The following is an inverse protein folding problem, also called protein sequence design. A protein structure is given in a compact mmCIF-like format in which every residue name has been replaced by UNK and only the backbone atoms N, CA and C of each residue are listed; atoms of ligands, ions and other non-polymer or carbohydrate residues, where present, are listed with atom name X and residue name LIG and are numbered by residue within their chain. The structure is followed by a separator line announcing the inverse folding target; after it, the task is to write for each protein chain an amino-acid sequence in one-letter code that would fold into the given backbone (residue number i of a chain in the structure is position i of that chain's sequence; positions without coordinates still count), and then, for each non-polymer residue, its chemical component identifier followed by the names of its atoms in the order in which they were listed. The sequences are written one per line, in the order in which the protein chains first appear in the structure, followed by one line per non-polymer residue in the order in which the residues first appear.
data_IF_865220185634
#
_entry.id   IF_865220185634
#
_cell.length_a   1.000
_cell.length_b   1.000
_cell.length_c   1.000
_cell.angle_alpha   90.00
_cell.angle_beta   90.00
_cell.angle_gamma   90.00
#
_symmetry.space_group_name_H-M   'P 1'
#
loop_
_entity.id
_entity.type
_entity.pdbx_description
1 polymer ?
#
# COMPACT_ATOMS: atom_id res chain seq x y z
N UNK A 1 28.02 -42.25 27.39
CA UNK A 1 28.83 -41.78 26.44
C UNK A 1 29.00 -42.26 25.31
N UNK A 2 27.89 -43.30 25.19
CA UNK A 2 27.80 -44.13 23.80
C UNK A 2 26.90 -43.40 22.95
N UNK A 3 26.18 -42.26 22.85
CA UNK A 3 25.30 -41.50 21.88
C UNK A 3 26.49 -40.73 20.44
N UNK A 4 27.15 -39.95 21.21
CA UNK A 4 28.05 -39.12 20.46
C UNK A 4 29.11 -39.94 19.86
N UNK A 5 29.60 -41.21 20.11
CA UNK A 5 29.93 -42.21 19.53
C UNK A 5 29.14 -43.19 17.91
N UNK A 6 27.57 -42.94 18.45
CA UNK A 6 27.56 -43.62 18.03
C UNK A 6 26.96 -42.74 16.98
N UNK A 7 26.78 -41.52 16.99
CA UNK A 7 26.92 -40.31 16.49
C UNK A 7 27.75 -40.21 15.06
N UNK A 8 29.31 -40.54 15.42
CA UNK A 8 30.67 -40.51 14.76
C UNK A 8 30.44 -41.50 13.99
N UNK A 9 30.16 -42.60 14.33
CA UNK A 9 30.59 -43.63 13.32
C UNK A 9 28.94 -43.57 12.46
N UNK A 10 28.10 -43.44 12.80
CA UNK A 10 27.04 -42.78 11.47
C UNK A 10 27.20 -41.86 10.05
N UNK A 11 28.13 -41.16 10.55
CA UNK A 11 28.76 -40.07 9.85
C UNK A 11 29.70 -40.08 8.62
N UNK A 12 30.33 -41.72 9.29
CA UNK A 12 31.23 -42.49 8.55
C UNK A 12 30.40 -43.24 7.03
N UNK A 13 29.60 -43.50 7.74
CA UNK A 13 28.86 -44.86 6.39
C UNK A 13 27.56 -43.48 5.61
N UNK A 14 28.05 -42.49 5.83
CA UNK A 14 26.74 -41.65 5.43
C UNK A 14 26.59 -41.03 4.02
N UNK A 15 26.87 -42.17 2.92
CA UNK A 15 26.24 -41.82 1.22
C UNK A 15 24.87 -41.99 1.62
N UNK A 16 24.63 -43.18 2.48
CA UNK A 16 22.95 -43.52 2.67
C UNK A 16 22.20 -43.21 3.07
N UNK A 17 22.80 -42.40 4.51
CA UNK A 17 21.74 -42.00 6.00
C UNK A 17 20.69 -40.74 5.00
N UNK A 18 21.18 -40.09 4.53
CA UNK A 18 19.89 -38.59 3.93
C UNK A 18 18.75 -39.56 3.84
N UNK A 19 18.28 -40.40 3.36
CA UNK A 19 17.04 -40.61 3.53
C UNK A 19 16.75 -41.07 5.11
N UNK A 20 17.87 -41.53 6.09
CA UNK A 20 17.29 -42.13 7.34
C UNK A 20 16.87 -41.40 8.54
N UNK A 21 17.84 -40.02 8.14
CA UNK A 21 17.68 -38.99 8.99
C UNK A 21 16.20 -38.16 8.88
N UNK A 22 16.02 -38.12 7.35
CA UNK A 22 14.38 -37.41 6.90
C UNK A 22 13.62 -38.62 7.51
N UNK A 23 13.69 -39.45 7.40
CA UNK A 23 12.55 -40.82 7.83
C UNK A 23 12.35 -40.55 9.28
N UNK A 24 13.20 -40.86 9.85
CA UNK A 24 13.51 -40.61 11.62
C UNK A 24 12.76 -38.90 12.32
N UNK A 25 13.11 -37.92 11.15
CA UNK A 25 12.43 -36.62 11.59
C UNK A 25 11.31 -36.57 11.16
N UNK A 26 11.16 -37.22 10.45
CA UNK A 26 9.32 -37.12 10.03
C UNK A 26 8.38 -37.75 10.81
N UNK A 27 8.91 -39.47 11.55
CA UNK A 27 8.25 -40.58 11.38
C UNK A 27 7.82 -40.21 13.55
N UNK A 28 8.62 -39.53 13.73
CA UNK A 28 8.55 -39.58 15.47
C UNK A 28 8.53 -38.46 16.60
N UNK A 29 7.39 -38.91 17.33
CA UNK A 29 6.96 -38.09 18.54
C UNK A 29 7.96 -37.93 19.32
N UNK A 30 9.17 -38.07 18.69
CA UNK A 30 10.63 -37.49 20.02
C UNK A 30 11.38 -36.62 19.20
N UNK A 31 10.25 -35.76 18.45
CA UNK A 31 11.11 -34.07 17.58
C UNK A 31 11.51 -33.71 18.74
N UNK A 32 11.60 -33.17 20.32
CA UNK A 32 11.91 -32.72 21.01
C UNK A 32 13.52 -33.35 21.25
N UNK A 33 13.67 -34.37 21.78
CA UNK A 33 14.67 -35.36 22.30
C UNK A 33 15.71 -35.42 20.89
N UNK A 34 15.03 -34.90 19.68
CA UNK A 34 16.48 -35.05 18.49
C UNK A 34 17.06 -33.43 18.60
N UNK A 35 16.09 -32.42 18.76
CA UNK A 35 17.12 -31.07 19.38
C UNK A 35 17.76 -30.90 20.58
N UNK A 36 17.41 -31.33 21.26
CA UNK A 36 18.59 -31.83 22.26
C UNK A 36 19.70 -32.17 22.17
N UNK A 37 19.07 -33.17 21.54
CA UNK A 37 20.72 -33.95 20.75
C UNK A 37 21.81 -33.30 19.55
N UNK A 38 21.42 -32.13 19.00
CA UNK A 38 22.58 -31.27 18.83
C UNK A 38 21.89 -31.34 17.18
N UNK A 39 20.81 -32.36 16.76
CA UNK A 39 20.69 -32.14 15.69
C UNK A 39 19.95 -30.71 14.71
N UNK A 40 19.79 -29.54 15.64
CA UNK A 40 20.14 -28.14 14.81
C UNK A 40 20.67 -28.11 14.18
N UNK A 41 21.94 -27.99 14.62
CA UNK A 41 23.77 -27.58 14.08
C UNK A 41 23.28 -28.42 13.23
N UNK A 42 23.36 -29.91 12.99
CA UNK A 42 23.61 -30.72 11.94
C UNK A 42 22.64 -30.21 10.98
N UNK A 43 21.24 -29.93 10.83
CA UNK A 43 20.45 -29.46 9.84
C UNK A 43 20.89 -28.01 9.05
N UNK A 44 21.69 -26.72 10.21
CA UNK A 44 22.21 -26.14 9.96
C UNK A 44 23.48 -26.43 8.75
N UNK A 45 24.29 -27.21 8.76
CA UNK A 45 25.41 -27.30 8.15
C UNK A 45 24.75 -28.22 7.18
N UNK A 46 24.05 -29.00 6.86
CA UNK A 46 23.33 -29.65 5.58
C UNK A 46 22.47 -28.41 4.62
N UNK A 47 22.03 -27.65 5.43
CA UNK A 47 21.47 -26.14 3.80
C UNK A 47 22.41 -25.60 3.76
N UNK A 48 23.52 -25.48 4.64
CA UNK A 48 24.85 -24.92 3.96
C UNK A 48 25.76 -25.97 3.34
N UNK A 49 25.27 -27.45 3.00
CA UNK A 49 26.00 -28.10 1.92
C UNK A 49 25.88 -27.87 1.00
N UNK A 50 26.61 -28.38 -0.41
CA UNK A 50 26.65 -28.38 -1.82
C UNK A 50 25.62 -29.45 -2.36
N UNK A 51 24.81 -30.04 -1.12
CA UNK A 51 24.53 -31.46 -1.83
C UNK A 51 22.98 -30.42 -1.87
N UNK A 52 22.18 -30.35 -3.29
CA UNK A 52 21.11 -30.22 -3.34
C UNK A 52 19.75 -30.74 -2.12
N UNK A 53 20.04 -32.01 -2.54
CA UNK A 53 19.12 -33.23 -1.57
C UNK A 53 18.85 -32.90 0.02
N UNK A 54 20.28 -32.65 0.44
CA UNK A 54 20.75 -32.41 2.06
C UNK A 54 19.99 -31.15 2.18
N UNK A 55 20.32 -30.02 1.30
CA UNK A 55 19.81 -28.96 1.56
C UNK A 55 18.03 -28.79 1.78
N UNK A 56 17.48 -29.55 0.63
CA UNK A 56 15.91 -29.67 0.59
C UNK A 56 15.32 -30.89 2.09
N UNK A 57 15.95 -31.83 2.70
CA UNK A 57 15.52 -32.71 3.67
C UNK A 57 15.99 -31.79 4.89
N UNK A 58 16.93 -30.65 4.61
CA UNK A 58 17.01 -30.15 5.90
C UNK A 58 16.06 -28.70 6.17
N UNK A 59 16.13 -28.12 4.67
CA UNK A 59 14.63 -27.29 4.65
C UNK A 59 13.29 -28.02 5.11
N UNK A 60 12.82 -29.31 4.68
CA UNK A 60 11.90 -29.83 5.50
C UNK A 60 11.86 -30.04 6.53
N UNK A 61 12.75 -30.56 7.24
CA UNK A 61 13.41 -30.81 8.70
C UNK A 61 12.53 -29.29 9.35
N UNK A 62 13.19 -28.54 9.00
CA UNK A 62 13.55 -27.07 9.71
C UNK A 62 11.81 -26.63 9.68
N UNK A 63 10.98 -26.52 8.74
CA UNK A 63 10.05 -26.34 8.22
C UNK A 63 8.82 -27.46 9.40
N UNK A 64 8.93 -28.37 9.94
CA UNK A 64 8.50 -28.91 10.73
C UNK A 64 8.45 -28.63 12.24
N UNK A 65 9.95 -28.19 12.09
CA UNK A 65 10.67 -27.65 13.39
C UNK A 65 9.86 -26.29 13.55
N UNK A 66 9.65 -25.66 12.56
CA UNK A 66 9.22 -23.91 13.09
C UNK A 66 7.62 -23.72 13.15
N UNK A 67 6.84 -25.43 12.68
CA UNK A 67 5.68 -25.32 13.28
C UNK A 67 5.51 -25.58 14.52
N UNK A 68 6.13 -25.72 15.69
CA UNK A 68 6.33 -26.25 16.98
C UNK A 68 6.43 -25.07 17.50
N UNK A 69 6.07 -24.60 18.68
CA UNK A 69 6.14 -23.29 19.26
C UNK A 69 7.24 -23.03 20.06
N UNK A 70 7.23 -23.88 20.72
CA UNK A 70 8.33 -24.25 21.50
C UNK A 70 9.98 -24.07 20.79
N UNK A 71 10.27 -24.29 19.66
CA UNK A 71 11.03 -24.88 18.79
C UNK A 71 11.63 -23.43 18.06
N UNK A 72 10.99 -22.90 17.77
CA UNK A 72 10.62 -21.20 17.01
C UNK A 72 11.82 -20.72 17.34
N UNK A 73 11.65 -20.28 18.84
CA UNK A 73 13.18 -19.13 19.19
C UNK A 73 14.27 -19.71 18.63
N UNK A 74 14.65 -21.41 19.24
CA UNK A 74 15.62 -22.27 18.87
C UNK A 74 16.23 -21.65 17.31
N UNK A 75 14.95 -22.14 16.51
CA UNK A 75 15.57 -22.40 15.13
C UNK A 75 15.85 -20.88 14.77
N UNK A 76 15.06 -19.91 15.35
CA UNK A 76 15.53 -18.38 15.16
C UNK A 76 16.96 -18.01 15.00
N UNK A 77 17.25 -18.02 16.45
CA UNK A 77 18.81 -18.24 16.74
C UNK A 77 19.79 -19.12 15.82
N UNK A 78 19.40 -20.17 16.06
CA UNK A 78 20.13 -20.81 14.91
C UNK A 78 20.86 -20.28 13.70
N UNK A 79 20.46 -19.10 12.81
CA UNK A 79 21.13 -18.61 11.98
C UNK A 79 20.07 -19.43 10.77
N UNK A 80 19.22 -19.97 10.45
CA UNK A 80 18.54 -20.46 10.06
C UNK A 80 17.70 -19.76 8.59
N UNK A 81 17.57 -18.70 9.16
CA UNK A 81 16.71 -17.65 8.57
C UNK A 81 17.23 -17.33 6.76
N UNK A 82 18.50 -16.44 7.33
CA UNK A 82 19.25 -16.44 5.78
C UNK A 82 19.14 -17.94 4.67
N UNK A 83 19.47 -18.72 5.41
CA UNK A 83 19.65 -20.20 4.42
C UNK A 83 18.12 -20.44 4.30
N UNK A 84 17.23 -19.99 4.45
CA UNK A 84 16.15 -20.44 4.46
C UNK A 84 15.67 -19.34 3.37
N UNK A 85 15.74 -18.18 3.12
CA UNK A 85 15.78 -17.24 2.37
C UNK A 85 16.31 -17.92 0.69
N UNK A 86 17.64 -17.76 1.09
CA UNK A 86 18.71 -18.94 0.21
C UNK A 86 17.88 -19.73 -0.84
N UNK A 87 17.29 -20.63 0.07
CA UNK A 87 16.31 -21.97 -0.21
C UNK A 87 15.16 -21.04 -1.48
N UNK A 88 14.49 -19.82 -0.66
CA UNK A 88 13.93 -19.70 -1.75
C UNK A 88 13.40 -19.05 -2.76
N UNK A 89 15.23 -18.92 -2.87
CA UNK A 89 15.68 -18.20 -4.61
C UNK A 89 16.42 -19.17 -5.33
N UNK A 90 17.35 -20.16 -4.83
CA UNK A 90 17.90 -21.47 -5.52
C UNK A 90 17.07 -22.77 -5.56
N UNK A 91 16.13 -22.96 -4.60
CA UNK A 91 15.39 -24.34 -4.29
C UNK A 91 14.91 -24.82 -5.63
N UNK A 92 14.34 -26.31 -5.76
CA UNK A 92 13.51 -26.85 -6.46
C UNK A 92 11.91 -26.21 -6.17
N UNK A 93 10.94 -26.51 -6.71
CA UNK A 93 10.09 -26.01 -6.50
C UNK A 93 9.35 -26.30 -5.17
N UNK A 94 9.56 -27.54 -4.32
CA UNK A 94 9.12 -27.97 -3.38
C UNK A 94 9.78 -27.64 -2.44
N UNK A 95 10.88 -27.60 -2.45
CA UNK A 95 12.32 -26.41 -1.33
C UNK A 95 11.71 -25.11 -1.16
N UNK A 96 11.43 -24.63 -2.66
CA UNK A 96 11.08 -22.68 -2.35
C UNK A 96 9.68 -22.74 -1.33
N UNK A 97 8.87 -24.08 -1.46
CA UNK A 97 6.94 -24.33 -1.19
C UNK A 97 7.53 -24.28 0.78
N UNK A 98 8.66 -25.45 0.99
CA UNK A 98 9.17 -25.79 2.13
C UNK A 98 10.01 -24.55 3.18
N UNK A 99 10.68 -23.91 2.17
CA UNK A 99 11.60 -22.92 2.99
C UNK A 99 10.16 -21.32 2.87
N UNK A 100 9.37 -21.12 2.16
CA UNK A 100 8.18 -20.09 2.82
C UNK A 100 7.40 -20.14 3.65
N UNK A 101 7.22 -21.98 3.75
CA UNK A 101 6.20 -22.62 4.84
C UNK A 101 7.05 -22.17 6.47
N UNK A 102 8.74 -22.59 6.11
CA UNK A 102 9.08 -22.27 7.43
C UNK A 102 9.10 -20.88 7.98
N UNK A 103 9.40 -20.02 6.48
CA UNK A 103 9.18 -18.56 7.10
C UNK A 103 8.26 -18.09 7.40
N UNK A 104 7.15 -18.60 7.12
CA UNK A 104 6.12 -18.05 7.14
C UNK A 104 5.58 -18.57 9.05
N UNK A 105 6.41 -19.76 9.42
CA UNK A 105 5.73 -19.76 10.55
C UNK A 105 6.78 -19.60 11.91
N UNK A 106 8.19 -19.30 11.38
CA UNK A 106 8.94 -18.07 11.53
C UNK A 106 8.44 -16.61 12.26
N UNK A 107 7.71 -16.38 11.12
CA UNK A 107 7.38 -14.90 10.99
C UNK A 107 6.54 -14.93 11.82
N UNK A 108 5.70 -15.54 12.88
CA UNK A 108 4.54 -15.05 13.75
C UNK A 108 5.30 -14.51 15.03
N UNK A 109 6.39 -15.17 15.11
CA UNK A 109 7.27 -13.85 16.01
C UNK A 109 7.61 -13.13 15.62
N UNK A 110 7.32 -11.60 16.10
CA UNK A 110 7.67 -10.38 15.69
C UNK A 110 9.16 -10.02 15.34
N UNK A 111 9.07 -10.42 16.21
CA UNK A 111 11.46 -10.38 16.36
C UNK A 111 11.84 -10.93 15.35
N UNK A 112 11.33 -11.87 14.18
CA UNK A 112 12.24 -12.88 13.29
C UNK A 112 11.73 -11.70 12.01
N UNK A 113 10.72 -10.42 11.94
CA UNK A 113 10.37 -9.87 11.12
C UNK A 113 11.54 -9.34 10.21
N UNK A 114 12.37 -8.60 11.38
CA UNK A 114 13.48 -7.64 10.70
C UNK A 114 15.10 -8.56 10.23
N UNK A 115 15.12 -9.90 10.75
CA UNK A 115 15.70 -10.59 10.21
C UNK A 115 15.22 -11.47 9.30
N UNK A 116 14.00 -11.71 8.64
CA UNK A 116 13.66 -12.45 7.63
C UNK A 116 13.66 -10.80 6.39
N UNK A 117 13.69 -9.48 6.49
CA UNK A 117 13.91 -8.63 5.85
C UNK A 117 15.05 -8.50 5.62
N UNK A 118 16.31 -8.13 6.38
CA UNK A 118 17.71 -7.78 6.28
C UNK A 118 18.12 -8.61 5.34
N UNK A 119 17.40 -10.00 5.51
CA UNK A 119 17.67 -11.48 4.69
C UNK A 119 17.58 -11.25 3.24
N UNK A 120 17.12 -10.46 3.04
CA UNK A 120 16.13 -10.01 1.33
C UNK A 120 15.42 -10.96 0.84
N UNK A 121 14.10 -10.96 1.91
CA UNK A 121 13.64 -12.39 1.28
C UNK A 121 12.64 -11.75 0.33
N UNK A 122 12.21 -10.42 0.22
CA UNK A 122 11.22 -9.52 -0.28
C UNK A 122 11.33 -10.00 -1.96
N UNK A 123 12.23 -10.10 -2.62
CA UNK A 123 12.47 -10.45 -3.95
C UNK A 123 12.03 -11.86 -4.32
N UNK A 124 12.95 -12.88 -3.68
CA UNK A 124 12.28 -14.08 -3.62
C UNK A 124 10.30 -14.52 -3.62
N UNK A 125 9.89 -13.93 -2.45
CA UNK A 125 8.89 -14.25 -1.92
C UNK A 125 7.83 -13.60 -3.28
N UNK A 126 8.22 -12.39 -3.53
CA UNK A 126 6.88 -11.78 -4.98
C UNK A 126 7.34 -13.05 -6.04
N UNK A 127 8.50 -13.51 -6.12
CA UNK A 127 8.91 -13.99 -7.42
C UNK A 127 8.46 -15.18 -7.39
N UNK A 128 8.16 -15.93 -5.84
CA UNK A 128 7.32 -17.11 -6.18
C UNK A 128 5.81 -17.06 -6.14
N UNK A 129 5.41 -15.90 -5.46
CA UNK A 129 4.04 -15.39 -5.97
C UNK A 129 3.45 -15.27 -7.57
N UNK A 130 4.48 -14.42 -8.16
CA UNK A 130 4.39 -14.78 -9.83
C UNK A 130 3.91 -16.32 -10.79
N UNK A 131 4.86 -16.95 -10.07
CA UNK A 131 4.81 -18.38 -10.25
C UNK A 131 4.09 -19.25 -10.23
N UNK A 132 3.40 -19.10 -8.92
CA UNK A 132 2.69 -20.11 -8.41
C UNK A 132 0.94 -19.83 -8.70
N UNK A 133 0.27 -20.86 -8.51
CA UNK A 133 -1.03 -20.66 -8.60
C UNK A 133 -1.77 -19.56 -7.36
N UNK A 134 -2.23 -18.38 -7.72
CA UNK A 134 -2.95 -17.60 -6.84
C UNK A 134 -3.99 -17.89 -5.92
N UNK A 135 -5.22 -18.96 -6.35
CA UNK A 135 -5.81 -20.04 -5.16
C UNK A 135 -5.21 -20.73 -4.66
N UNK A 136 -4.05 -20.75 -4.31
CA UNK A 136 -3.28 -22.45 -3.95
C UNK A 136 -2.86 -21.40 -2.08
N UNK A 137 -2.42 -22.77 -1.59
CA UNK A 137 -2.40 -22.45 0.14
C UNK A 137 -0.41 -21.58 0.10
N UNK A 138 -0.06 -21.88 -0.82
CA UNK A 138 1.40 -21.18 -1.32
C UNK A 138 1.32 -19.83 -1.24
N UNK A 139 0.21 -19.05 -2.01
CA UNK A 139 0.13 -17.73 -2.17
C UNK A 139 -0.28 -17.15 -0.96
N UNK A 140 -1.71 -17.96 -0.21
CA UNK A 140 -1.98 -17.51 1.03
C UNK A 140 -0.87 -17.37 1.72
N UNK A 141 0.06 -17.98 2.22
CA UNK A 141 1.43 -18.28 3.18
C UNK A 141 2.20 -17.14 2.56
N UNK A 142 2.15 -16.84 1.45
CA UNK A 142 3.04 -16.26 1.17
C UNK A 142 2.50 -14.56 1.03
N UNK A 143 1.75 -14.14 0.64
CA UNK A 143 0.98 -13.02 0.62
C UNK A 143 0.74 -12.58 1.84
N UNK A 144 0.48 -13.64 3.35
CA UNK A 144 0.32 -13.20 4.57
C UNK A 144 1.79 -12.36 5.16
N UNK A 145 2.81 -13.28 4.68
CA UNK A 145 4.40 -13.24 5.06
C UNK A 145 4.75 -11.81 4.25
N UNK A 146 4.42 -10.96 2.96
CA UNK A 146 4.32 -10.36 2.39
C UNK A 146 3.32 -9.12 2.90
N UNK A 147 2.25 -9.50 3.56
CA UNK A 147 1.36 -8.26 4.36
C UNK A 147 2.61 -7.41 5.73
N UNK A 148 2.67 -8.95 6.29
CA UNK A 148 3.66 -8.41 7.97
C UNK A 148 4.50 -7.83 7.32
N UNK A 149 5.37 -8.02 6.26
CA UNK A 149 6.53 -7.19 6.40
C UNK A 149 6.46 -6.14 5.54
N UNK A 150 5.23 -5.16 5.38
CA UNK A 150 4.91 -4.30 4.78
C UNK A 150 4.84 -3.18 5.99
N UNK A 151 4.75 -3.87 7.32
CA UNK A 151 4.45 -2.86 8.67
C UNK A 151 6.05 -2.32 8.52
N UNK A 152 7.59 -2.62 8.43
CA UNK A 152 8.60 -1.86 8.01
C UNK A 152 8.68 -1.11 6.68
N UNK A 153 9.44 -0.47 6.35
CA UNK A 153 9.71 1.02 5.43
C UNK A 153 10.98 0.08 4.31
N UNK A 154 11.32 -0.84 5.51
CA UNK A 154 12.84 -1.44 4.16
C UNK A 154 11.67 -2.43 2.99
N UNK A 155 10.78 -3.12 3.35
CA UNK A 155 9.78 -3.77 3.28
C UNK A 155 8.93 -3.19 1.99
N UNK A 156 8.76 -2.39 2.19
CA UNK A 156 7.35 -1.17 1.36
C UNK A 156 8.38 -0.66 0.44
N UNK A 157 9.67 -0.02 0.50
CA UNK A 157 10.31 0.47 -0.42
C UNK A 157 11.01 -0.60 -1.08
N UNK A 158 11.47 -1.74 -0.80
CA UNK A 158 11.85 -2.77 -1.63
C UNK A 158 10.86 -3.95 -2.96
N UNK A 159 9.63 -3.55 -2.10
CA UNK A 159 8.61 -4.03 -3.07
C UNK A 159 7.73 -3.06 -4.27
N UNK A 160 8.50 -1.65 -4.01
CA UNK A 160 8.11 -0.67 -4.91
C UNK A 160 9.15 -0.46 -6.02
N UNK A 161 10.80 -0.85 -5.76
CA UNK A 161 11.55 -0.67 -6.54
C UNK A 161 11.90 -2.05 -7.46
N UNK A 162 11.20 -3.50 -6.96
CA UNK A 162 11.07 -4.42 -7.57
C UNK A 162 10.37 -4.27 -8.43
N UNK A 163 10.52 -4.94 -9.85
CA UNK A 163 9.49 -4.56 -10.98
C UNK A 163 8.41 -5.73 -10.99
N UNK A 164 7.05 -5.09 -11.43
CA UNK A 164 5.85 -5.65 -11.37
C UNK A 164 5.49 -6.61 -9.51
N UNK A 165 6.16 -5.53 -8.62
CA UNK A 165 6.14 -6.10 -7.28
C UNK A 165 4.56 -5.53 -6.48
N UNK A 166 4.17 -4.55 -6.96
CA UNK A 166 2.83 -4.05 -6.80
C UNK A 166 2.20 -4.60 -7.49
N UNK A 167 2.09 -4.88 -8.78
CA UNK A 167 1.87 -5.50 -9.65
C UNK A 167 1.53 -6.54 -9.52
N UNK A 168 2.23 -7.58 -8.87
CA UNK A 168 1.98 -8.64 -8.23
C UNK A 168 0.65 -9.30 -6.45
N UNK A 169 1.15 -8.13 -6.14
CA UNK A 169 -0.27 -7.48 -4.98
C UNK A 169 -1.37 -7.39 -5.67
N UNK A 170 -1.79 -6.96 -6.51
CA UNK A 170 -3.14 -6.36 -7.67
C UNK A 170 -3.68 -7.71 -8.23
N UNK A 171 -2.50 -8.35 -8.83
CA UNK A 171 -3.16 -9.90 -9.52
C UNK A 171 -3.34 -10.57 -8.88
N UNK A 172 -2.67 -10.63 -7.25
CA UNK A 172 -3.38 -11.38 -5.94
C UNK A 172 -4.26 -11.32 -5.32
N UNK A 173 -4.43 -9.85 -5.32
CA UNK A 173 -6.03 -9.15 -4.72
C UNK A 173 -6.69 -9.61 -6.30
N UNK A 174 -7.05 -9.91 -7.24
CA UNK A 174 -8.08 -9.93 -8.46
C UNK A 174 -8.05 -11.48 -8.05
N UNK A 175 -7.18 -12.28 -8.54
CA UNK A 175 -7.38 -14.13 -8.97
C UNK A 175 -6.81 -14.76 -7.66
N UNK A 176 -6.90 -14.34 -6.51
CA UNK A 176 -6.24 -14.91 -5.41
C UNK A 176 -7.47 -15.87 -4.69
N UNK A 177 -7.57 -16.63 -3.90
CA UNK A 177 -8.44 -17.56 -2.61
C UNK A 177 -8.49 -16.25 -1.78
N UNK A 178 -9.78 -16.70 -1.09
CA UNK A 178 -10.21 -15.25 -0.03
C UNK A 178 -9.30 -14.78 0.85
N UNK A 179 -8.13 -15.45 1.48
CA UNK A 179 -7.37 -15.56 2.50
C UNK A 179 -6.21 -14.77 1.85
N UNK A 180 -5.87 -15.49 0.44
CA UNK A 180 -4.75 -14.44 -0.22
C UNK A 180 -5.31 -13.01 -1.15
N UNK A 181 -5.86 -12.66 -1.27
CA UNK A 181 -6.73 -11.41 -1.45
C UNK A 181 -7.03 -10.77 -0.28
N UNK A 182 -7.21 -11.25 0.67
CA UNK A 182 -7.62 -10.53 2.41
C UNK A 182 -5.93 -9.92 2.83
N UNK A 183 -5.41 -10.74 2.67
CA UNK A 183 -3.54 -10.45 2.81
C UNK A 183 -3.00 -9.14 1.90
N UNK A 184 -3.43 -9.78 0.59
CA UNK A 184 -2.80 -8.28 -0.65
C UNK A 184 -3.48 -7.52 -0.31
N UNK A 185 -5.27 -7.03 -0.02
CA UNK A 185 -5.36 -6.14 0.27
C UNK A 185 -4.70 -4.96 1.27
N UNK A 186 -4.41 -6.39 2.56
CA UNK A 186 -3.98 -5.37 3.96
C UNK A 186 -2.52 -4.81 3.51
N UNK A 187 -1.81 -5.85 2.60
CA UNK A 187 -0.61 -5.38 2.21
C UNK A 187 -0.65 -4.08 1.50
N UNK A 188 -1.35 -3.80 0.93
CA UNK A 188 -1.49 -2.39 0.15
C UNK A 188 -2.37 -1.24 0.51
N UNK A 189 -3.29 -1.44 1.55
CA UNK A 189 -3.78 -0.63 2.67
C UNK A 189 -2.62 -0.39 3.61
N UNK A 190 -1.91 -1.27 4.20
CA UNK A 190 -0.37 -1.10 5.08
C UNK A 190 0.59 0.11 4.17
N UNK A 191 0.31 0.05 3.18
CA UNK A 191 1.55 0.92 2.31
C UNK A 191 0.72 2.53 2.12
N UNK A 192 -0.82 2.50 1.92
CA UNK A 192 -1.02 3.53 1.91
C UNK A 192 -1.74 4.22 3.06
N UNK A 193 -1.79 3.52 4.11
CA UNK A 193 -1.83 4.03 5.32
C UNK A 193 0.00 4.44 6.00
N UNK A 194 0.64 4.24 5.89
CA UNK A 194 1.68 4.53 5.99
C UNK A 194 2.52 5.77 5.76
N UNK A 195 2.05 5.59 4.21
CA UNK A 195 2.52 6.89 3.37
C UNK A 195 1.61 7.42 1.94
N UNK A 196 0.61 8.13 2.30
CA UNK A 196 -0.53 8.10 0.97
C UNK A 196 0.21 8.49 0.01
N UNK A 197 0.86 9.58 0.27
CA UNK A 197 1.32 10.38 -1.19
C UNK A 197 2.26 9.54 -2.06
N UNK A 198 2.82 8.89 -1.44
CA UNK A 198 4.30 8.11 -1.79
C UNK A 198 3.41 7.07 -2.64
N UNK A 199 2.67 5.89 -1.99
CA UNK A 199 2.04 4.84 -2.53
C UNK A 199 1.00 4.75 -3.29
N UNK A 200 -0.02 5.90 -3.09
CA UNK A 200 -1.11 5.86 -4.32
C UNK A 200 -1.26 5.80 -5.29
N UNK A 201 -0.40 6.55 -5.89
CA UNK A 201 -0.62 6.47 -7.74
C UNK A 201 0.48 5.23 -7.92
N UNK A 202 0.88 4.53 -7.34
CA UNK A 202 1.77 3.13 -7.94
C UNK A 202 0.89 2.03 -7.26
N UNK A 203 -0.73 1.81 -6.64
CA UNK A 203 -1.66 0.83 -6.87
C UNK A 203 -2.37 1.43 -7.45
N UNK A 204 -2.54 2.44 -7.84
CA UNK A 204 -3.91 3.24 -8.93
C UNK A 204 -2.92 2.68 -10.31
N UNK A 205 -1.96 3.03 -10.30
CA UNK A 205 -1.67 2.62 -12.00
C UNK A 205 -1.05 1.08 -12.42
N UNK A 206 -1.31 0.13 -11.52
CA UNK A 206 -1.56 -1.57 -11.56
C UNK A 206 -2.53 -1.62 -11.45
N UNK A 207 -3.57 -0.96 -11.50
CA UNK A 207 -4.88 -1.04 -11.64
C UNK A 207 -5.90 -1.34 -10.72
N UNK A 208 -5.52 -1.76 -9.55
CA UNK A 208 -5.88 -1.90 -8.00
C UNK A 208 -7.60 -1.97 -8.42
N UNK A 209 -8.11 -1.07 -8.43
CA UNK A 209 -9.77 -0.47 -8.32
C UNK A 209 -10.87 -1.60 -8.49
N UNK A 210 -11.14 -1.91 -9.77
CA UNK A 210 -11.71 -3.44 -10.13
C UNK A 210 -11.78 -4.07 -8.74
N UNK A 211 -10.78 -4.82 -8.60
CA UNK A 211 -10.42 -5.77 -7.49
C UNK A 211 -11.05 -5.36 -5.82
N UNK A 212 -10.44 -4.08 -5.78
CA UNK A 212 -11.29 -3.57 -4.96
C UNK A 212 -12.80 -3.49 -4.23
N UNK A 213 -13.55 -2.96 -5.75
CA UNK A 213 -15.11 -2.79 -5.61
C UNK A 213 -15.50 -3.92 -5.58
N UNK A 214 -14.91 -5.19 -6.64
CA UNK A 214 -15.71 -6.17 -5.97
C UNK A 214 -15.62 -6.94 -4.50
N UNK A 215 -14.36 -6.44 -4.32
CA UNK A 215 -14.17 -6.87 -2.57
C UNK A 215 -15.36 -6.41 -1.67
N UNK A 216 -15.47 -4.98 -2.27
CA UNK A 216 -16.32 -4.09 -1.13
C UNK A 216 -17.95 -5.05 -1.38
N UNK A 217 -18.53 -5.80 -2.55
CA UNK A 217 -19.88 -6.79 -2.40
C UNK A 217 -19.22 -7.78 -1.95
N UNK A 218 -18.28 -8.71 -2.70
CA UNK A 218 -18.09 -10.39 -2.54
C UNK A 218 -17.16 -10.63 -1.15
N UNK A 219 -16.35 -9.65 -1.02
CA UNK A 219 -15.26 -9.71 0.16
C UNK A 219 -16.14 -10.43 1.46
N UNK A 220 -15.13 -11.28 2.71
CA UNK A 220 -15.27 -11.38 3.83
C UNK A 220 -15.95 -9.74 4.65
N UNK A 221 -16.20 -9.79 5.77
CA UNK A 221 -17.19 -8.06 6.71
C UNK A 221 -15.33 -7.45 6.98
N UNK A 222 -14.44 -8.24 6.61
CA UNK A 222 -13.06 -7.77 7.34
C UNK A 222 -11.98 -7.70 5.76
N UNK A 223 -12.61 -7.72 5.06
CA UNK A 223 -12.02 -7.59 3.51
C UNK A 223 -12.61 -6.63 2.82
N UNK A 224 -13.96 -6.32 3.02
CA UNK A 224 -14.82 -5.42 2.87
C UNK A 224 -14.58 -4.10 3.45
N UNK A 225 -14.35 -4.11 4.74
CA UNK A 225 -13.90 -2.78 5.59
C UNK A 225 -13.00 -2.45 5.13
N UNK A 226 -11.34 -3.49 4.88
CA UNK A 226 -10.62 -3.09 4.70
C UNK A 226 -10.08 -2.22 3.32
N UNK A 227 -11.27 -2.80 2.19
CA UNK A 227 -11.49 -2.26 0.76
C UNK A 227 -12.20 -0.93 0.67
N UNK A 228 -13.14 -0.82 1.25
CA UNK A 228 -13.79 0.82 1.80
C UNK A 228 -12.69 2.09 2.58
N UNK A 229 -12.03 1.13 3.27
CA UNK A 229 -10.62 2.21 3.50
C UNK A 229 -9.40 2.24 2.68
N UNK A 230 -9.30 1.55 2.06
CA UNK A 230 -8.48 2.07 0.57
C UNK A 230 -8.61 2.09 -0.40
N UNK A 231 -10.05 2.09 -0.42
CA UNK A 231 -10.57 3.04 -1.68
C UNK A 231 -10.78 4.82 -1.31
N UNK A 232 -10.79 4.77 -0.13
CA UNK A 232 -11.30 5.86 0.48
C UNK A 232 -9.51 6.83 0.60
N UNK A 233 -8.52 6.08 0.71
CA UNK A 233 -6.78 6.27 0.57
C UNK A 233 -6.56 6.44 -1.02
N UNK A 234 -7.47 5.87 -1.78
CA UNK A 234 -6.95 6.46 -3.20
C UNK A 234 -7.86 7.05 -3.93
N UNK A 235 -9.08 7.58 -3.25
CA UNK A 235 -9.99 8.55 -3.79
C UNK A 235 -9.01 9.77 -3.71
N UNK A 236 -9.31 10.72 -4.54
CA UNK A 236 -8.20 12.26 -4.54
C UNK A 236 -8.69 12.83 -3.52
N UNK A 237 -8.76 12.96 -2.16
CA UNK A 237 -9.17 14.41 -1.65
C UNK A 237 -8.58 16.04 -2.75
N UNK A 238 -9.54 16.83 -2.21
CA UNK A 238 -9.72 18.45 -2.69
C UNK A 238 -8.11 18.54 -2.30
N UNK A 239 -7.20 18.43 -3.66
CA UNK A 239 -5.99 18.67 -3.48
C UNK A 239 -5.83 20.33 -2.09
N UNK A 240 -5.20 19.77 -0.93
CA UNK A 240 -4.45 21.01 -0.59
C UNK A 240 -3.58 21.26 -1.35
N UNK A 241 -3.85 22.29 -2.33
CA UNK A 241 -3.10 22.98 -3.39
C UNK A 241 -1.70 22.83 -3.14
N UNK A 242 -0.92 22.93 -3.72
CA UNK A 242 0.55 23.64 -3.80
C UNK A 242 0.58 25.22 -2.59
N UNK A 243 0.09 25.30 -1.66
CA UNK A 243 0.10 26.52 -1.05
C UNK A 243 1.35 26.41 -0.11
N UNK A 244 2.44 26.39 -0.84
CA UNK A 244 3.20 26.97 0.38
C UNK A 244 4.57 26.73 -0.88
N UNK A 245 5.08 28.06 -1.79
CA UNK A 245 6.21 28.95 -1.29
C UNK A 245 5.24 30.37 -1.85
N UNK A 246 4.37 30.59 -2.47
CA UNK A 246 3.77 31.85 -3.37
C UNK A 246 2.53 32.72 -2.90
N UNK A 247 2.41 31.54 -1.83
CA UNK A 247 0.76 32.42 -1.79
C UNK A 247 0.30 33.16 -0.27
N UNK A 248 1.06 32.73 0.59
CA UNK A 248 1.31 33.40 2.41
C UNK A 248 2.15 34.32 1.81
N UNK A 249 3.08 34.59 0.99
CA UNK A 249 3.38 36.13 0.89
C UNK A 249 2.25 37.63 0.48
N UNK A 250 1.71 37.02 -0.22
CA UNK A 250 0.70 37.63 -1.16
C UNK A 250 -0.50 37.84 0.14
N UNK A 251 -0.86 36.67 0.99
CA UNK A 251 -1.78 36.56 1.85
C UNK A 251 -1.62 37.38 3.01
N UNK A 252 -0.87 37.31 3.12
CA UNK A 252 0.05 37.97 4.74
C UNK A 252 -0.05 39.37 4.14
N UNK A 253 0.53 40.03 2.95
CA UNK A 253 0.54 41.46 2.48
C UNK A 253 -0.62 41.96 2.49
N UNK A 254 -2.00 41.33 1.66
CA UNK A 254 -3.61 41.33 1.87
C UNK A 254 -3.59 42.12 3.45
N UNK A 255 -3.09 40.70 3.86
CA UNK A 255 -3.76 41.17 5.89
C UNK A 255 -3.32 42.10 6.33
N UNK A 256 -1.82 42.39 6.17
CA UNK A 256 -1.62 43.62 6.73
C UNK A 256 -2.10 45.08 5.69
N UNK A 257 -2.36 44.89 4.38
CA UNK A 257 -2.98 46.23 3.86
C UNK A 257 -4.51 46.15 4.62
N UNK A 258 -5.41 45.23 4.74
CA UNK A 258 -6.31 44.92 5.19
C UNK A 258 -6.33 45.78 6.72
N UNK A 259 -5.39 45.25 7.49
CA UNK A 259 -5.44 45.61 8.99
C UNK A 259 -4.92 47.40 9.11
N UNK A 260 -4.31 47.91 8.09
CA UNK A 260 -3.80 49.20 7.89
C UNK A 260 -5.44 50.34 7.20
N UNK A 261 -6.06 49.72 6.86
CA UNK A 261 -7.47 50.50 6.40
C UNK A 261 -8.41 50.53 7.35
N UNK A 262 -8.59 51.75 7.76
CA UNK A 262 -9.83 51.99 9.38
C UNK A 262 -11.28 52.36 7.48
N UNK A 263 -11.73 51.24 8.36
CA UNK A 263 -13.12 51.62 7.49
C UNK A 263 -13.67 52.18 6.96
N UNK A 264 -14.23 53.43 8.18
CA UNK A 264 -14.82 54.80 8.30
C UNK A 264 -15.07 55.80 7.41
N UNK A 265 -13.47 56.11 6.85
CA UNK A 265 -13.27 57.38 6.16
C UNK A 265 -13.74 57.04 4.63
N UNK A 266 -13.58 55.69 3.78
CA UNK A 266 -13.76 55.37 2.61
C UNK A 266 -15.33 55.27 2.39
N UNK A 267 -16.20 54.82 3.60
CA UNK A 267 -17.89 54.50 3.38
C UNK A 267 -18.51 56.02 3.00
N UNK A 268 -17.85 57.21 3.76
CA UNK A 268 -18.68 58.58 3.47
C UNK A 268 -17.80 59.82 2.35
N UNK A 269 -16.48 59.15 2.17
CA UNK A 269 -16.14 59.81 0.66
C UNK A 269 -16.42 58.83 -0.66
N UNK A 270 -17.16 57.88 -0.62
CA UNK A 270 -17.87 57.03 -1.65
C UNK A 270 -19.25 57.25 -1.62
N UNK A 271 -19.68 57.63 -0.48
CA UNK A 271 -21.67 58.17 -0.45
C UNK A 271 -21.19 59.72 -1.01
N UNK A 272 -20.23 60.33 -0.90
CA UNK A 272 -20.44 61.70 -1.35
C UNK A 272 -20.43 61.74 -2.98
N UNK A 273 -18.97 60.87 -3.12
CA UNK A 273 -19.04 60.95 -4.75
C UNK A 273 -20.50 60.18 -5.44
N UNK A 274 -20.85 58.96 -5.04
CA UNK A 274 -22.13 58.62 -5.69
C UNK A 274 -23.02 59.59 -5.36
N UNK A 275 -23.45 60.53 -4.37
CA UNK A 275 -24.63 61.47 -4.29
C UNK A 275 -24.44 62.60 -5.49
N UNK A 276 -22.81 62.84 -5.62
CA UNK A 276 -22.63 64.10 -6.95
C UNK A 276 -22.97 63.25 -8.13
N UNK A 277 -22.30 62.32 -8.24
CA UNK A 277 -22.54 61.81 -9.84
C UNK A 277 -24.24 61.60 -9.99
N UNK A 278 -25.27 61.37 -8.68
CA UNK A 278 -26.86 61.25 -8.92
C UNK A 278 -27.10 62.70 -9.59
N UNK A 279 -26.86 63.74 -8.80
CA UNK A 279 -27.01 65.08 -8.89
C UNK A 279 -27.00 65.50 -10.31
N UNK A 280 -25.44 65.35 -10.80
CA UNK A 280 -25.00 65.69 -12.33
C UNK A 280 -25.69 64.99 -12.92
N UNK A 281 -26.24 63.51 -12.67
CA UNK A 281 -27.31 62.78 -13.87
C UNK A 281 -28.46 63.06 -13.92
N UNK A 282 -29.02 63.79 -12.92
CA UNK A 282 -30.69 64.35 -12.64
C UNK A 282 -30.08 65.80 -13.66
N UNK A 283 -29.25 66.77 -13.54
CA UNK A 283 -29.63 68.06 -13.90
C UNK A 283 -29.08 68.00 -15.85
N UNK A 284 -28.17 67.27 -16.09
CA UNK A 284 -28.39 66.30 -17.49
C UNK A 284 -29.45 66.08 -18.03
N UNK A 285 -29.99 65.22 -17.47
CA UNK A 285 -31.60 64.58 -17.96
C UNK A 285 -32.45 65.24 -17.96
N UNK A 286 -32.66 66.55 -16.91
CA UNK A 286 -33.54 67.77 -16.64
C UNK A 286 -32.91 68.74 -18.16
N UNK A 287 -31.90 69.30 -18.09
CA UNK A 287 -31.64 69.99 -19.33
C UNK A 287 -32.16 69.37 -20.69
N UNK A 288 -31.81 68.16 -20.59
CA UNK A 288 -32.22 67.00 -21.71
C UNK A 288 -33.53 67.51 -22.33
N UNK A 289 -34.04 67.12 -21.24
CA UNK A 289 -36.15 67.33 -21.13
C UNK A 289 -36.11 68.66 -21.45
N UNK A 290 -35.86 69.89 -20.74
CA UNK A 290 -36.31 71.08 -21.26
C UNK A 290 -35.70 71.24 -23.13
N UNK A 291 -34.90 71.41 -23.19
CA UNK A 291 -33.74 71.21 -24.77
C UNK A 291 -34.89 70.25 -25.85
N UNK A 292 -35.40 69.38 -25.20
CA UNK A 292 -36.66 68.63 -25.85
C UNK A 292 -37.72 69.40 -25.72
N UNK A 293 -38.16 69.84 -24.85
CA UNK A 293 -39.40 70.46 -24.86
C UNK A 293 -39.23 72.00 -25.56
N UNK A 294 -38.21 72.54 -25.82
CA UNK A 294 -37.95 74.07 -26.40
C UNK A 294 -38.22 73.67 -28.14
N UNK A 295 -37.83 72.35 -28.46
CA UNK A 295 -38.00 71.96 -29.66
C UNK A 295 -39.60 72.14 -30.46
N UNK A 296 -40.33 71.45 -29.17
CA UNK A 296 -41.61 71.33 -29.79
C UNK A 296 -42.96 72.48 -29.77
N UNK A 297 -42.04 73.34 -30.00
CA UNK A 297 -43.53 74.47 -30.21
C UNK A 297 -43.89 74.17 -31.71
N UNK A 298 -45.44 74.66 -31.33
CA UNK A 298 -46.06 74.27 -32.49
C UNK A 298 -45.93 75.43 -33.24
N UNK A 299 -45.81 74.99 -34.70
CA UNK A 299 -45.96 75.74 -35.64
C UNK A 299 -47.03 75.28 -36.68
N UNK A 300 -48.21 75.89 -36.75
CA UNK A 300 -49.42 75.68 -37.99
C UNK A 300 -49.91 75.00 -38.08
N UNK A 301 -51.26 74.61 -38.18
CA UNK A 301 -52.46 74.13 -38.97
C UNK A 301 -51.88 74.02 -40.75
N UNK A 302 -52.97 73.19 -40.99
CA UNK A 302 -53.27 73.04 -42.16
C UNK A 302 -55.05 72.94 -42.18
N UNK A 303 -56.06 73.15 -42.47
CA UNK A 303 -57.04 73.06 -42.61
C UNK A 303 -57.84 71.75 -43.32
N UNK A 304 -58.89 71.13 -42.94
CA UNK A 304 -59.77 70.65 -43.97
C UNK A 304 -59.48 69.68 -45.18
N UNK A 305 -60.04 68.29 -44.95
CA UNK A 305 -60.55 67.84 -46.28
C UNK A 305 -61.76 66.69 -45.36
N UNK A 306 -62.76 66.29 -45.35
CA UNK A 306 -63.93 64.85 -44.91
C UNK A 306 -63.39 63.69 -45.71
N UNK A 307 -63.71 62.55 -45.31
CA UNK A 307 -64.96 61.75 -45.92
C UNK A 307 -64.72 59.81 -45.49
N UNK A 308 -65.89 59.90 -44.55
CA UNK A 308 -66.59 58.42 -44.66
C UNK A 308 -65.75 57.33 -44.07
N UNK A 309 -67.13 57.50 -42.93
CA UNK A 309 -67.76 55.77 -42.94
C UNK A 309 -67.59 54.90 -43.90
N UNK A 310 -67.26 53.77 -43.47
CA UNK A 310 -67.99 52.63 -43.73
C UNK A 310 -67.82 51.42 -42.31
#
# INVERSE_FOLDING_TARGET
MLIPCLLSLFLFLCCQCSLTIFYVFLVHRNKSKIIDAGALELLIDFLKSQSPNLREYATAALLTLSASPDKKTIVSASGAIPLLVEMLRKGCRQAKVDALLALYNLSTCPENLTTILSSQAMEPLINLLKICKKTSRTAEKCSALVESLMGFEEGRRTITELEGGVLTLVEVLEDGSIQAREHALGALLTMCESDRCKYRELILKEGAIPGLLELTVQGSPKSQAKAHRLLNLLRDAPSERVEREGANDLENIVSNIVSQMDMEERCDKARKILAEMVQLSMEQSLRHMQQRALVCTPKELPRFSEVHLK
#
